data_IF_459365623935
#
_entry.id   IF_459365623935
#
_cell.length_a   1.000
_cell.length_b   1.000
_cell.length_c   1.000
_cell.angle_alpha   90.00
_cell.angle_beta   90.00
_cell.angle_gamma   90.00
#
_symmetry.space_group_name_H-M   'P 1'
#
loop_
_entity.id
_entity.type
_entity.pdbx_description
1 polymer ?
#
# COMPACT_ATOMS: atom_id res chain seq x y z
N UNK A 1 29.78 -25.66 15.82
CA UNK A 1 28.28 -25.44 15.83
C UNK A 1 27.75 -23.92 15.41
N UNK A 2 27.18 -23.83 13.74
CA UNK A 2 26.58 -22.78 13.46
C UNK A 2 25.77 -22.59 13.77
N UNK A 3 25.36 -21.26 14.13
CA UNK A 3 23.76 -21.00 14.71
C UNK A 3 23.36 -20.64 13.07
N UNK A 4 22.29 -21.62 12.81
CA UNK A 4 21.63 -20.98 11.49
C UNK A 4 20.67 -19.93 11.86
N UNK A 5 20.79 -18.72 11.31
CA UNK A 5 20.19 -17.37 11.20
C UNK A 5 19.02 -18.09 10.71
N UNK A 6 17.88 -18.41 11.14
CA UNK A 6 16.28 -18.34 11.08
C UNK A 6 16.10 -17.28 10.73
N UNK A 7 16.02 -17.62 9.32
CA UNK A 7 15.33 -16.63 8.30
C UNK A 7 14.15 -16.50 8.54
N UNK A 8 14.08 -15.41 9.69
CA UNK A 8 12.71 -14.88 9.74
C UNK A 8 12.30 -14.07 8.25
N UNK A 9 11.52 -14.98 7.31
CA UNK A 9 10.58 -14.42 6.29
C UNK A 9 9.97 -13.52 6.84
N UNK A 10 9.73 -12.19 6.53
CA UNK A 10 9.04 -11.10 7.07
C UNK A 10 7.37 -11.54 6.31
N UNK A 11 6.26 -12.06 6.73
CA UNK A 11 5.43 -12.21 6.69
C UNK A 11 4.60 -11.18 6.06
N UNK A 12 5.23 -10.62 4.90
CA UNK A 12 4.15 -9.53 3.85
C UNK A 12 3.03 -10.22 3.08
N UNK A 13 2.06 -9.75 3.04
CA UNK A 13 1.26 -9.83 2.27
C UNK A 13 0.88 -9.64 0.92
N UNK A 14 1.51 -8.64 0.71
CA UNK A 14 0.82 -7.52 -0.65
C UNK A 14 2.26 -7.22 -0.69
N UNK A 15 2.86 -7.28 -1.85
CA UNK A 15 4.11 -6.14 -2.49
C UNK A 15 3.55 -5.44 -3.94
N UNK A 16 3.18 -4.45 -3.66
CA UNK A 16 2.63 -3.71 -5.27
C UNK A 16 3.64 -2.71 -5.61
N UNK A 17 4.37 -2.68 -6.63
CA UNK A 17 5.07 -2.18 -7.63
C UNK A 17 3.89 -1.08 -8.66
N UNK A 18 4.76 0.27 -8.17
CA UNK A 18 3.75 1.62 -8.88
C UNK A 18 4.35 0.96 -10.58
N UNK A 19 3.92 1.36 -11.62
CA UNK A 19 4.07 1.62 -13.02
C UNK A 19 4.98 2.46 -13.29
N UNK A 20 6.47 1.91 -13.37
CA UNK A 20 7.63 2.36 -13.32
C UNK A 20 9.06 1.94 -12.61
N UNK A 21 8.15 1.13 -11.53
CA UNK A 21 9.34 0.40 -10.72
C UNK A 21 10.26 1.11 -9.52
N UNK A 22 9.65 2.75 -9.49
CA UNK A 22 10.40 3.70 -8.47
C UNK A 22 9.63 3.69 -7.30
N UNK A 23 8.55 3.20 -7.21
CA UNK A 23 7.60 3.08 -5.91
C UNK A 23 6.89 1.74 -5.73
N UNK A 24 7.39 1.39 -4.49
CA UNK A 24 7.12 -0.27 -3.82
C UNK A 24 6.34 0.12 -2.39
N UNK A 25 4.95 -0.60 -2.40
CA UNK A 25 4.28 -0.65 -1.39
C UNK A 25 4.30 -2.07 -1.19
N UNK A 26 4.63 -2.11 0.38
CA UNK A 26 4.45 -3.20 1.04
C UNK A 26 3.69 -3.28 2.24
N UNK A 27 2.50 -4.43 2.30
CA UNK A 27 1.59 -4.22 3.11
C UNK A 27 2.30 -5.74 4.31
N UNK A 28 2.45 -5.06 5.68
CA UNK A 28 2.79 -5.86 6.53
C UNK A 28 1.37 -6.09 7.68
N UNK A 29 1.17 -7.12 7.58
CA UNK A 29 0.26 -7.93 8.63
C UNK A 29 0.26 -7.83 10.57
N UNK A 30 1.82 -8.11 10.66
CA UNK A 30 1.94 -7.80 11.98
C UNK A 30 2.73 -6.56 12.48
N UNK A 31 2.19 -6.00 13.52
CA UNK A 31 2.42 -4.63 14.30
C UNK A 31 4.17 -4.66 14.94
N UNK A 32 4.51 -5.85 15.42
CA UNK A 32 5.87 -6.44 15.77
C UNK A 32 6.55 -6.58 14.56
N UNK A 33 6.37 -6.64 13.50
CA UNK A 33 8.10 -6.99 12.23
C UNK A 33 7.55 -5.62 11.53
N UNK A 34 6.59 -4.89 11.41
CA UNK A 34 6.84 -3.12 11.19
C UNK A 34 7.76 -2.56 12.42
N UNK A 35 7.22 -2.79 13.83
CA UNK A 35 7.93 -2.19 14.77
C UNK A 35 9.58 -2.31 14.65
N UNK A 36 10.43 -3.93 14.00
CA UNK A 36 11.49 -4.21 13.63
C UNK A 36 12.08 -3.17 12.16
N UNK A 37 11.11 -2.57 12.07
CA UNK A 37 12.16 -1.43 10.67
C UNK A 37 12.35 -0.56 11.31
N UNK A 38 13.88 -0.77 11.64
CA UNK A 38 14.35 0.67 12.10
C UNK A 38 14.23 2.72 11.52
N UNK A 39 13.46 2.39 10.77
CA UNK A 39 12.54 3.98 10.26
C UNK A 39 11.88 4.63 10.89
N UNK A 40 11.78 5.60 10.89
CA UNK A 40 10.67 7.03 10.99
C UNK A 40 9.29 5.92 10.98
N UNK A 41 8.40 6.49 11.95
CA UNK A 41 6.71 5.78 11.24
C UNK A 41 6.36 7.19 11.10
N UNK A 42 5.67 7.18 10.71
CA UNK A 42 4.36 8.47 9.61
C UNK A 42 2.95 7.56 10.48
N UNK A 43 2.44 8.08 10.72
CA UNK A 43 0.88 8.31 11.41
C UNK A 43 0.14 8.91 10.13
N UNK A 44 -0.78 8.54 9.74
CA UNK A 44 -1.89 9.16 8.72
C UNK A 44 -3.33 9.23 9.11
N UNK A 45 -2.87 8.74 10.82
CA UNK A 45 -4.38 9.06 10.91
C UNK A 45 -5.27 8.20 11.00
N UNK A 46 -6.80 8.07 11.46
CA UNK A 46 -7.60 7.50 11.00
C UNK A 46 -8.21 8.50 9.68
N UNK A 47 -9.24 7.43 8.80
CA UNK A 47 -10.27 7.87 7.78
C UNK A 47 -10.91 7.10 7.42
N UNK A 48 -12.19 7.20 6.72
CA UNK A 48 -12.92 6.04 5.92
C UNK A 48 -12.46 4.94 5.41
N UNK A 49 -10.76 4.59 5.10
CA UNK A 49 -10.60 3.28 4.50
C UNK A 49 -9.66 2.86 5.88
N UNK A 50 -9.71 3.48 7.10
CA UNK A 50 -9.26 2.53 7.87
C UNK A 50 -7.80 3.47 8.57
N UNK A 51 -7.05 3.14 9.66
CA UNK A 51 -5.57 3.97 10.13
C UNK A 51 -4.55 3.25 9.65
N UNK A 52 -4.07 3.69 8.90
CA UNK A 52 -2.46 3.35 8.36
C UNK A 52 -1.28 3.96 9.23
N UNK A 53 -0.27 3.25 9.61
CA UNK A 53 1.17 3.41 9.86
C UNK A 53 1.72 3.47 8.15
N UNK A 54 2.84 4.04 8.32
CA UNK A 54 4.20 3.88 7.08
C UNK A 54 5.15 4.25 7.70
N UNK A 55 6.50 3.67 7.06
CA UNK A 55 7.54 3.50 6.94
C UNK A 55 8.29 3.83 5.64
N UNK A 56 8.95 4.42 5.14
CA UNK A 56 9.66 4.84 4.22
C UNK A 56 11.10 5.00 3.82
N UNK A 57 11.72 3.84 3.36
CA UNK A 57 12.93 4.03 2.89
C UNK A 57 13.31 4.14 1.17
N UNK A 58 13.65 5.98 1.43
CA UNK A 58 13.96 6.54 0.35
C UNK A 58 16.06 5.79 -0.27
N UNK A 59 15.73 5.23 -1.66
CA UNK A 59 17.38 4.98 -2.46
C UNK A 59 17.49 5.53 -3.62
N UNK A 60 18.19 6.21 -4.30
CA UNK A 60 18.40 6.89 -4.90
C UNK A 60 16.59 7.35 -5.60
N UNK A 61 16.49 6.89 -7.27
CA UNK A 61 14.90 7.12 -7.38
C UNK A 61 13.67 5.93 -7.08
N UNK A 62 14.53 4.91 -5.94
CA UNK A 62 13.35 3.61 -5.71
C UNK A 62 13.03 4.07 -4.02
N UNK A 63 11.63 4.19 -3.89
CA UNK A 63 11.00 4.75 -2.72
C UNK A 63 10.21 3.09 -1.92
N UNK A 64 10.62 2.67 -1.22
CA UNK A 64 9.79 1.92 0.03
C UNK A 64 8.97 1.91 0.56
N UNK A 65 7.22 1.91 0.56
CA UNK A 65 6.78 2.69 1.30
C UNK A 65 6.32 0.78 2.38
N UNK A 66 6.58 0.88 3.48
CA UNK A 66 6.12 -0.38 4.51
C UNK A 66 4.84 0.33 4.88
N UNK A 67 3.77 -0.41 4.97
CA UNK A 67 2.16 -0.15 5.22
C UNK A 67 1.88 -1.06 6.73
N UNK A 68 1.25 -0.76 7.78
CA UNK A 68 0.76 -1.62 8.38
C UNK A 68 -0.78 -0.91 9.16
N UNK A 69 -1.67 -1.63 9.09
CA UNK A 69 -3.07 -1.30 8.96
C UNK A 69 -3.69 -1.33 10.54
N UNK A 70 -3.93 -0.20 11.46
CA UNK A 70 -4.30 -0.30 12.92
C UNK A 70 -5.75 -1.19 13.07
N UNK A 71 -6.23 -0.49 11.69
CA UNK A 71 -7.55 -1.02 11.39
C UNK A 71 -7.64 -1.92 10.31
N UNK A 72 -7.70 -2.87 10.05
CA UNK A 72 -7.67 -4.09 8.86
C UNK A 72 -9.31 -3.33 8.56
N UNK A 73 -8.82 -3.24 7.02
CA UNK A 73 -10.31 -3.09 5.84
C UNK A 73 -10.90 -4.28 6.09
N UNK A 74 -12.08 -4.83 6.08
CA UNK A 74 -12.44 -5.89 6.16
C UNK A 74 -13.00 -6.24 4.88
N UNK A 75 -12.72 -7.71 4.12
CA UNK A 75 -12.89 -7.87 2.71
C UNK A 75 -14.00 -6.96 2.22
N UNK A 76 -14.86 -6.92 2.80
CA UNK A 76 -16.06 -6.18 2.33
C UNK A 76 -16.08 -4.51 1.79
N UNK A 77 -15.51 -3.93 2.87
CA UNK A 77 -14.78 -2.20 2.60
C UNK A 77 -13.48 -2.43 1.25
N UNK A 78 -12.55 -3.46 1.11
CA UNK A 78 -11.56 -3.40 0.08
C UNK A 78 -12.76 -3.77 -1.13
N UNK A 79 -14.01 -4.38 -1.13
CA UNK A 79 -14.16 -4.94 -2.54
C UNK A 79 -15.57 -3.65 -2.71
N UNK A 80 -16.22 -3.14 -1.87
CA UNK A 80 -16.26 -1.97 -2.04
C UNK A 80 -15.90 -0.58 -3.16
N UNK A 81 -14.19 -0.37 -2.33
CA UNK A 81 -13.23 0.55 -3.19
C UNK A 81 -13.04 0.14 -4.36
N UNK A 82 -13.23 -1.07 -4.50
CA UNK A 82 -12.86 -1.80 -6.12
C UNK A 82 -13.82 -1.47 -7.02
N UNK A 83 -15.11 -2.01 -6.08
CA UNK A 83 -16.37 -1.68 -7.13
C UNK A 83 -16.95 0.17 -7.52
N UNK A 84 -16.52 1.41 -6.13
CA UNK A 84 -16.61 2.43 -6.69
C UNK A 84 -15.53 2.90 -7.76
N UNK A 85 -14.13 2.29 -7.27
CA UNK A 85 -12.81 2.40 -8.14
C UNK A 85 -13.51 2.13 -9.83
N UNK A 86 -14.29 1.03 -10.08
CA UNK A 86 -14.92 -0.06 -11.56
C UNK A 86 -15.35 1.26 -11.76
N UNK A 87 -16.76 1.50 -11.12
CA UNK A 87 -17.46 2.49 -11.20
C UNK A 87 -17.36 3.98 -12.30
N UNK A 88 -16.06 4.82 -10.96
CA UNK A 88 -15.43 5.74 -11.99
C UNK A 88 -14.79 5.41 -13.06
N UNK A 89 -14.46 4.76 -13.63
CA UNK A 89 -13.62 3.91 -14.24
C UNK A 89 -15.03 4.39 -16.01
N UNK A 90 -16.07 3.29 -15.32
CA UNK A 90 -16.64 3.22 -16.12
C UNK A 90 -16.96 4.95 -16.90
N UNK A 91 -17.54 5.23 -15.78
CA UNK A 91 -18.15 6.62 -15.92
C UNK A 91 -17.05 7.56 -16.54
N UNK A 92 -15.81 7.73 -16.18
CA UNK A 92 -14.34 8.62 -17.15
C UNK A 92 -14.94 7.85 -18.51
N UNK A 93 -14.74 6.43 -18.74
CA UNK A 93 -15.01 5.98 -19.80
C UNK A 93 -16.20 6.39 -20.77
N UNK A 94 -17.07 6.68 -20.78
CA UNK A 94 -18.52 7.17 -20.93
C UNK A 94 -18.56 8.35 -21.28
N UNK A 95 -17.85 9.38 -20.60
CA UNK A 95 -17.44 10.56 -21.08
C UNK A 95 -16.71 10.77 -22.33
N UNK A 96 -17.19 11.04 -23.43
CA UNK A 96 -16.66 11.55 -24.77
C UNK A 96 -15.54 12.25 -25.06
N UNK A 97 -14.48 12.45 -25.70
CA UNK A 97 -13.50 13.31 -25.02
C UNK A 97 -14.07 14.53 -26.62
N UNK A 98 -14.92 14.26 -26.87
CA UNK A 98 -15.49 15.39 -28.47
C UNK A 98 -15.81 17.10 -28.40
N UNK A 99 -15.03 17.29 -26.86
CA UNK A 99 -14.66 18.81 -26.68
C UNK A 99 -13.27 19.30 -27.16
N UNK A 100 -13.14 19.16 -27.99
CA UNK A 100 -11.55 19.66 -28.47
C UNK A 100 -11.68 20.12 -29.83
N UNK A 101 -12.48 20.36 -30.62
CA UNK A 101 -11.91 20.58 -32.20
C UNK A 101 -13.07 22.28 -32.29
N UNK A 102 -12.86 23.10 -32.17
CA UNK A 102 -13.49 24.42 -32.46
C UNK A 102 -12.43 24.99 -32.70
#
# INVERSE_FOLDING_TARGET
MNKRLQESKPDFDFVGVYPGGTLIYVLMRKRDEFDLIALPVKDHGENDNGHVLSKTLCDGSMHIVFQFWLKERTIETIRADQDKIRREREVLASVDPSWGDR
#
